data_IF_262883153878
#
_entry.id   IF_262883153878
#
_cell.length_a   1.000
_cell.length_b   1.000
_cell.length_c   1.000
_cell.angle_alpha   90.00
_cell.angle_beta   90.00
_cell.angle_gamma   90.00
#
_symmetry.space_group_name_H-M   'P 1'
#
loop_
_entity.id
_entity.type
_entity.pdbx_description
1 polymer ?
#
# COMPACT_ATOMS: atom_id res chain seq x y z
N UNK A 1 15.63 -17.16 5.04
CA UNK A 1 14.03 -16.56 4.77
C UNK A 1 13.43 -17.05 6.20
N UNK A 2 13.00 -16.39 7.14
CA UNK A 2 12.26 -16.76 8.11
C UNK A 2 10.40 -16.57 7.76
N UNK A 3 9.83 -18.08 7.53
CA UNK A 3 8.74 -17.94 7.03
C UNK A 3 7.59 -17.61 8.19
N UNK A 4 7.29 -16.53 8.43
CA UNK A 4 5.96 -16.07 9.45
C UNK A 4 4.87 -17.06 9.28
N UNK A 5 4.94 -18.18 10.09
CA UNK A 5 3.91 -19.30 10.23
C UNK A 5 2.87 -18.28 11.21
N UNK A 6 1.50 -17.53 11.21
CA UNK A 6 0.64 -17.37 11.86
C UNK A 6 -0.20 -18.18 12.27
N UNK A 7 0.22 -18.60 14.07
CA UNK A 7 -0.10 -19.85 14.74
C UNK A 7 -1.68 -19.17 14.75
N UNK A 8 -2.79 -19.73 14.57
CA UNK A 8 -4.41 -19.49 14.43
C UNK A 8 -4.16 -19.61 16.35
N UNK A 9 -4.22 -18.06 16.90
CA UNK A 9 -3.95 -18.19 18.33
C UNK A 9 -5.64 -18.41 18.91
N UNK A 10 -6.11 -19.87 18.61
CA UNK A 10 -7.72 -20.46 18.97
C UNK A 10 -7.79 -19.81 20.53
N UNK A 11 -6.87 -20.60 20.90
CA UNK A 11 -6.97 -20.53 22.88
C UNK A 11 -7.61 -18.96 23.26
N UNK A 12 -6.57 -17.74 22.80
CA UNK A 12 -6.83 -16.46 22.67
C UNK A 12 -8.14 -16.37 22.41
N UNK A 13 -8.46 -16.11 21.14
CA UNK A 13 -9.79 -15.88 20.75
C UNK A 13 -11.17 -16.67 21.02
N UNK A 14 -11.04 -17.25 21.60
CA UNK A 14 -12.40 -18.24 22.52
C UNK A 14 -12.25 -17.58 23.65
N UNK A 15 -11.22 -17.24 24.66
CA UNK A 15 -10.98 -16.25 25.65
C UNK A 15 -11.60 -15.11 25.55
N UNK A 16 -10.76 -14.49 24.53
CA UNK A 16 -11.67 -13.33 24.60
C UNK A 16 -13.02 -13.22 24.52
N UNK A 17 -13.68 -13.65 23.13
CA UNK A 17 -14.94 -13.74 23.23
C UNK A 17 -15.46 -14.56 24.59
N UNK A 18 -15.03 -15.43 25.08
CA UNK A 18 -16.15 -15.95 26.40
C UNK A 18 -15.91 -14.53 27.46
N UNK A 19 -14.78 -13.92 27.30
CA UNK A 19 -14.68 -12.78 28.51
C UNK A 19 -15.08 -11.30 28.23
N UNK A 20 -15.15 -11.68 27.09
CA UNK A 20 -15.78 -10.02 26.49
C UNK A 20 -17.08 -9.71 25.73
N UNK A 21 -17.22 -10.75 25.46
CA UNK A 21 -18.62 -11.01 24.28
C UNK A 21 -19.61 -11.88 24.42
N UNK A 22 -19.19 -12.73 25.01
CA UNK A 22 -20.27 -13.77 25.84
C UNK A 22 -21.93 -13.17 26.19
N UNK A 23 -21.70 -12.61 26.98
CA UNK A 23 -22.86 -11.98 27.82
C UNK A 23 -23.84 -10.83 26.52
N UNK A 24 -22.73 -10.02 25.85
CA UNK A 24 -23.84 -9.66 25.10
C UNK A 24 -24.33 -10.36 23.71
N UNK A 25 -23.82 -11.66 23.64
CA UNK A 25 -24.01 -12.28 22.60
C UNK A 25 -25.10 -13.21 22.94
N UNK A 26 -25.60 -13.73 23.76
CA UNK A 26 -26.20 -14.67 24.38
C UNK A 26 -27.73 -14.67 24.61
N UNK A 27 -28.53 -13.28 24.41
CA UNK A 27 -29.69 -12.97 23.79
C UNK A 27 -29.93 -13.04 22.44
N UNK A 28 -29.36 -14.00 21.61
CA UNK A 28 -29.50 -13.96 19.91
C UNK A 28 -29.87 -15.56 20.01
N UNK A 29 -30.74 -15.71 19.58
CA UNK A 29 -30.89 -17.07 19.05
C UNK A 29 -31.85 -17.44 17.75
N UNK A 30 -31.46 -18.85 17.32
CA UNK A 30 -32.67 -19.08 15.99
C UNK A 30 -31.67 -18.33 14.83
N UNK A 31 -32.61 -17.62 14.02
CA UNK A 31 -32.54 -16.73 13.09
C UNK A 31 -32.14 -15.15 13.04
N UNK A 32 -32.20 -15.14 14.69
CA UNK A 32 -31.73 -13.67 14.96
C UNK A 32 -30.21 -13.77 15.15
N UNK A 33 -29.66 -14.86 15.58
CA UNK A 33 -28.19 -15.42 15.46
C UNK A 33 -27.80 -15.23 14.00
N UNK A 34 -28.42 -15.72 13.34
CA UNK A 34 -27.72 -16.26 11.89
C UNK A 34 -27.97 -14.55 11.47
N UNK A 35 -28.56 -13.62 11.65
CA UNK A 35 -28.91 -12.07 10.91
C UNK A 35 -28.10 -11.29 11.85
N UNK A 36 -27.51 -11.37 13.12
CA UNK A 36 -26.05 -11.00 13.40
C UNK A 36 -24.96 -11.13 13.36
N UNK A 37 -25.01 -12.72 12.99
CA UNK A 37 -23.77 -12.85 12.50
C UNK A 37 -23.41 -12.52 10.94
N UNK A 38 -24.50 -12.35 10.13
CA UNK A 38 -24.20 -12.17 8.81
C UNK A 38 -24.09 -10.46 8.76
N UNK A 39 -24.71 -9.45 9.63
CA UNK A 39 -24.64 -8.04 9.71
C UNK A 39 -22.94 -7.82 10.23
N UNK A 40 -22.46 -8.91 11.39
CA UNK A 40 -21.11 -8.68 11.73
C UNK A 40 -20.30 -8.65 10.26
N UNK A 41 -20.19 -10.00 9.21
CA UNK A 41 -19.70 -10.23 8.45
C UNK A 41 -19.60 -9.09 7.54
N UNK A 42 -20.86 -8.11 7.04
CA UNK A 42 -20.85 -7.83 6.14
C UNK A 42 -20.19 -5.95 7.12
N UNK A 43 -20.41 -5.79 7.96
CA UNK A 43 -19.31 -4.64 8.55
C UNK A 43 -18.17 -5.05 8.62
N UNK A 44 -17.33 -6.39 9.10
CA UNK A 44 -15.96 -7.04 8.79
C UNK A 44 -15.38 -6.20 7.24
N UNK A 45 -16.26 -6.66 5.86
CA UNK A 45 -16.18 -6.85 4.70
C UNK A 45 -15.96 -5.43 4.47
N UNK A 46 -17.14 -4.58 5.11
CA UNK A 46 -16.64 -2.85 4.49
C UNK A 46 -15.51 -2.36 5.15
N UNK A 47 -15.19 -3.16 6.87
CA UNK A 47 -13.78 -2.46 7.27
C UNK A 47 -12.56 -2.83 6.43
N UNK A 48 -12.53 -4.01 5.95
CA UNK A 48 -11.71 -4.57 5.46
C UNK A 48 -11.23 -3.86 3.69
N UNK A 49 -12.16 -3.60 3.66
CA UNK A 49 -12.56 -2.97 1.53
C UNK A 49 -12.22 -1.39 2.07
N UNK A 50 -12.49 -0.59 3.41
CA UNK A 50 -11.59 0.64 3.55
C UNK A 50 -10.35 0.94 3.60
N UNK A 51 -9.36 -0.43 4.03
CA UNK A 51 -8.42 -0.41 4.48
C UNK A 51 -7.46 -1.34 3.53
N UNK A 52 -8.12 -2.19 2.43
CA UNK A 52 -7.58 -2.46 1.01
C UNK A 52 -7.43 -1.24 0.14
N UNK A 53 -8.40 -0.29 0.14
CA UNK A 53 -8.74 0.83 -0.70
C UNK A 53 -7.24 2.12 -0.10
N UNK A 54 -7.49 2.25 1.33
CA UNK A 54 -6.19 3.07 1.62
C UNK A 54 -4.53 2.42 1.55
N UNK A 55 -4.50 0.78 1.48
CA UNK A 55 -3.43 0.56 0.86
C UNK A 55 -2.79 0.31 -1.00
N UNK A 56 -4.00 0.24 -1.42
CA UNK A 56 -3.94 0.65 -3.14
C UNK A 56 -3.52 2.30 -3.14
N UNK A 57 -4.27 3.22 -2.69
CA UNK A 57 -3.77 4.74 -3.06
C UNK A 57 -2.28 4.80 -2.26
N UNK A 58 -2.01 4.12 -1.31
CA UNK A 58 -0.53 4.41 -0.86
C UNK A 58 0.37 4.00 -1.83
N UNK A 59 0.19 2.57 -2.39
CA UNK A 59 0.51 1.88 -3.26
C UNK A 59 0.64 2.62 -4.75
N UNK A 60 -0.38 3.33 -5.22
CA UNK A 60 -0.32 3.91 -5.94
C UNK A 60 0.34 5.11 -6.28
N UNK A 61 0.46 5.70 -5.03
CA UNK A 61 1.47 7.09 -4.85
C UNK A 61 3.08 6.77 -4.71
N UNK A 62 3.34 5.80 -4.27
CA UNK A 62 4.65 5.16 -4.41
C UNK A 62 5.02 4.64 -5.72
N UNK A 63 4.21 3.98 -6.58
CA UNK A 63 4.52 3.62 -7.82
C UNK A 63 4.75 5.23 -8.76
N UNK A 64 3.41 6.13 -8.42
CA UNK A 64 3.97 7.33 -9.06
C UNK A 64 4.73 7.68 -8.71
N UNK A 65 5.71 7.64 -6.91
CA UNK A 65 7.15 8.10 -7.08
C UNK A 65 8.57 7.87 -7.60
N UNK A 66 8.49 6.27 -8.13
CA UNK A 66 9.34 5.95 -9.26
C UNK A 66 9.14 6.09 -10.42
N UNK A 67 7.97 6.64 -10.92
CA UNK A 67 7.92 6.99 -12.19
C UNK A 67 8.35 8.46 -12.83
N UNK A 68 8.37 9.19 -11.90
CA UNK A 68 8.65 10.46 -11.68
C UNK A 68 9.74 10.26 -11.58
N UNK A 69 10.55 9.64 -10.56
CA UNK A 69 12.20 9.44 -10.42
C UNK A 69 12.76 9.25 -11.57
N UNK A 70 12.35 8.20 -12.38
CA UNK A 70 12.81 7.84 -13.25
C UNK A 70 12.78 8.66 -14.48
N UNK A 71 11.95 9.31 -14.23
CA UNK A 71 11.68 10.70 -15.73
C UNK A 71 12.83 11.60 -14.81
N UNK A 72 13.05 11.91 -14.14
CA UNK A 72 14.19 13.24 -13.74
C UNK A 72 15.55 12.45 -13.68
N UNK A 73 15.65 11.63 -13.27
CA UNK A 73 17.04 10.55 -14.00
C UNK A 73 17.44 10.88 -15.98
N UNK A 74 16.21 10.12 -16.39
CA UNK A 74 16.00 10.12 -17.42
C UNK A 74 16.50 11.49 -18.78
N UNK A 75 15.90 12.48 -18.12
CA UNK A 75 15.96 13.85 -18.47
C UNK A 75 17.44 14.67 -17.76
N UNK A 76 18.22 13.84 -17.12
CA UNK A 76 19.30 14.07 -16.58
C UNK A 76 19.30 15.31 -15.66
N UNK A 77 18.11 15.45 -14.82
CA UNK A 77 18.14 16.52 -14.24
C UNK A 77 17.48 17.05 -12.41
N UNK A 78 18.36 17.54 -12.26
CA UNK A 78 18.75 16.96 -10.06
C UNK A 78 17.64 16.37 -9.72
N UNK A 79 17.73 16.23 -8.60
CA UNK A 79 17.10 15.22 -8.05
C UNK A 79 15.93 16.52 -6.99
N UNK A 80 16.17 17.84 -6.74
CA UNK A 80 15.96 18.60 -6.00
C UNK A 80 14.19 19.22 -7.26
N UNK A 81 14.83 18.72 -8.55
CA UNK A 81 13.78 18.94 -9.43
C UNK A 81 12.15 18.12 -8.98
N UNK A 82 12.40 17.36 -8.47
CA UNK A 82 11.58 16.50 -7.84
C UNK A 82 9.72 17.58 -6.45
N UNK A 83 10.65 18.53 -5.90
CA UNK A 83 9.73 19.27 -5.41
C UNK A 83 8.92 20.35 -6.13
N UNK A 84 9.64 20.74 -7.10
CA UNK A 84 8.72 21.90 -8.51
C UNK A 84 8.12 20.63 -9.12
N UNK A 85 8.17 19.65 -9.14
CA UNK A 85 7.36 19.12 -10.21
C UNK A 85 6.25 18.54 -9.29
N UNK A 86 6.16 18.42 -8.07
CA UNK A 86 5.00 18.55 -6.91
C UNK A 86 4.65 19.64 -6.78
N UNK A 87 4.92 20.70 -6.40
CA UNK A 87 4.25 21.94 -6.82
C UNK A 87 3.54 22.39 -7.60
N UNK A 88 4.00 21.74 -9.00
CA UNK A 88 3.42 21.93 -10.36
C UNK A 88 1.96 20.90 -10.43
N UNK A 89 1.92 19.71 -10.13
CA UNK A 89 0.76 18.93 -9.65
C UNK A 89 0.17 19.02 -8.90
N UNK A 90 0.18 19.76 -7.78
CA UNK A 90 -0.54 20.36 -6.71
C UNK A 90 -1.63 21.29 -7.08
N UNK A 91 -0.88 22.12 -7.69
CA UNK A 91 -1.24 23.42 -8.34
C UNK A 91 -2.69 22.49 -9.71
N UNK A 92 -1.91 22.34 -10.28
CA UNK A 92 -2.69 21.70 -11.43
C UNK A 92 -3.93 20.58 -10.75
N UNK A 93 -3.79 20.29 -10.30
CA UNK A 93 -4.94 19.26 -9.46
C UNK A 93 -6.01 20.12 -8.70
N UNK A 94 -5.56 20.85 -7.87
CA UNK A 94 -6.18 22.05 -7.22
C UNK A 94 -7.38 23.14 -8.09
N UNK A 95 -7.11 23.05 -9.82
CA UNK A 95 -8.23 23.83 -10.50
C UNK A 95 -8.68 23.24 -11.15
N UNK A 96 -7.97 21.38 -11.71
CA UNK A 96 -8.81 20.65 -12.59
C UNK A 96 -9.97 19.91 -12.12
N UNK A 97 -8.90 18.90 -10.81
CA UNK A 97 -9.92 17.99 -10.34
C UNK A 97 -8.87 18.20 -8.71
N UNK A 98 -10.24 18.92 -7.83
CA UNK A 98 -10.03 19.30 -6.47
C UNK A 98 -10.21 18.18 -5.40
N UNK A 99 -11.23 17.56 -5.65
CA UNK A 99 -11.53 16.41 -5.18
C UNK A 99 -10.49 15.63 -5.17
N UNK A 100 -9.42 15.27 -6.11
CA UNK A 100 -8.30 14.28 -6.07
C UNK A 100 -7.15 14.51 -5.78
N UNK A 101 -7.04 16.04 -4.95
CA UNK A 101 -5.98 16.61 -4.85
C UNK A 101 -4.51 15.82 -4.14
N UNK A 102 -5.37 15.51 -2.99
CA UNK A 102 -4.69 14.53 -1.58
C UNK A 102 -4.20 13.50 -2.15
N UNK A 103 -4.77 12.91 -3.77
CA UNK A 103 -3.78 11.94 -3.81
C UNK A 103 -2.39 12.11 -4.47
N UNK A 104 -2.63 13.80 -5.40
CA UNK A 104 -1.08 13.97 -5.35
C UNK A 104 -0.25 14.03 -4.27
N UNK A 105 -0.90 14.83 -2.96
CA UNK A 105 0.09 15.24 -1.73
C UNK A 105 1.48 14.22 -1.17
N UNK A 106 -0.34 12.94 -1.65
CA UNK A 106 1.12 11.86 -0.97
C UNK A 106 2.18 10.90 -1.96
N UNK A 107 2.06 11.84 -2.81
CA UNK A 107 3.17 11.14 -3.87
C UNK A 107 4.54 12.02 -3.25
N UNK A 108 5.70 11.17 -2.82
CA UNK A 108 6.73 12.03 -2.32
C UNK A 108 8.14 11.75 -3.23
N UNK A 109 8.29 12.89 -3.50
CA UNK A 109 9.30 13.54 -4.13
C UNK A 109 10.19 14.42 -3.30
N UNK A 110 10.66 14.08 -2.51
CA UNK A 110 11.75 15.00 -1.77
C UNK A 110 13.02 14.49 -2.40
N UNK A 111 14.41 15.35 -2.64
CA UNK A 111 15.23 15.09 -3.30
C UNK A 111 16.35 14.21 -2.65
N UNK A 112 15.96 13.18 -1.85
CA UNK A 112 16.48 12.48 -0.85
C UNK A 112 15.50 10.98 -1.32
N UNK A 113 14.06 11.51 -1.64
CA UNK A 113 13.15 10.22 -2.04
C UNK A 113 13.56 10.11 -3.56
N UNK A 114 14.02 10.91 -4.37
CA UNK A 114 13.63 11.18 -5.66
C UNK A 114 15.32 10.30 -5.74
N UNK A 115 16.51 10.51 -4.96
CA UNK A 115 17.21 9.47 -4.84
C UNK A 115 17.32 8.45 -4.54
N UNK A 116 16.97 8.11 -3.75
CA UNK A 116 16.29 6.75 -3.25
C UNK A 116 15.81 6.10 -4.08
N UNK A 117 15.01 6.39 -4.34
CA UNK A 117 14.03 5.29 -5.62
C UNK A 117 15.08 5.30 -6.70
N UNK A 118 15.79 6.11 -7.20
CA UNK A 118 16.60 5.69 -8.50
C UNK A 118 17.93 4.71 -8.14
N UNK A 119 18.35 4.74 -6.68
CA UNK A 119 19.07 3.95 -6.44
C UNK A 119 18.76 2.39 -6.28
N UNK A 120 17.02 2.60 -5.85
CA UNK A 120 16.42 1.26 -5.38
C UNK A 120 16.27 0.94 -7.21
N UNK A 121 16.08 1.40 -8.21
CA UNK A 121 15.75 0.89 -9.69
C UNK A 121 17.18 0.83 -10.21
N UNK A 122 17.97 1.24 -9.62
CA UNK A 122 19.49 0.85 -10.17
C UNK A 122 20.11 -0.38 -10.10
N UNK A 123 19.75 -0.60 -8.53
CA UNK A 123 20.09 -1.71 -7.80
C UNK A 123 19.40 -3.15 -8.42
N UNK A 124 18.19 -2.87 -8.52
CA UNK A 124 16.93 -3.98 -9.24
C UNK A 124 17.73 -4.30 -11.16
N UNK A 125 17.34 -3.09 -11.71
CA UNK A 125 18.28 -3.54 -12.88
C UNK A 125 19.35 -4.07 -12.64
N UNK A 126 20.25 -3.79 -12.01
CA UNK A 126 21.54 -4.91 -12.29
C UNK A 126 21.30 -5.97 -11.03
N UNK A 127 20.33 -6.38 -10.53
CA UNK A 127 20.03 -7.58 -10.01
C UNK A 127 19.68 -8.46 -11.02
N UNK A 128 18.86 -7.79 -12.18
CA UNK A 128 17.50 -8.75 -13.10
C UNK A 128 19.11 -8.78 -14.13
N UNK A 129 20.32 -8.01 -14.57
CA UNK A 129 20.96 -7.90 -15.22
C UNK A 129 21.78 -9.22 -15.07
N UNK A 130 22.48 -9.68 -13.97
CA UNK A 130 23.24 -10.65 -12.91
C UNK A 130 22.41 -11.66 -13.41
N UNK A 131 21.15 -11.81 -12.68
CA UNK A 131 20.19 -12.97 -13.25
C UNK A 131 20.17 -13.62 -14.57
N UNK A 132 20.27 -12.54 -15.39
CA UNK A 132 19.99 -12.97 -17.02
C UNK A 132 21.15 -13.25 -17.39
N UNK A 133 22.80 -12.77 -16.70
CA UNK A 133 24.00 -12.77 -17.44
C UNK A 133 24.46 -14.45 -17.38
N UNK A 134 23.77 -15.00 -16.08
CA UNK A 134 24.28 -16.86 -15.81
C UNK A 134 23.29 -17.38 -16.57
N UNK A 135 22.30 -17.17 -17.45
CA UNK A 135 22.02 -17.74 -18.36
C UNK A 135 22.89 -18.00 -19.62
N UNK A 136 23.40 -16.91 -20.04
CA UNK A 136 24.10 -16.57 -21.17
C UNK A 136 24.67 -17.54 -21.46
N UNK A 137 24.91 -18.21 -22.65
CA UNK A 137 26.57 -18.98 -23.18
C UNK A 137 26.76 -18.41 -24.94
N UNK A 138 27.69 -18.12 -24.57
CA UNK A 138 28.41 -17.66 -25.96
C UNK A 138 28.75 -18.91 -26.57
N UNK A 139 28.70 -19.06 -27.70
CA UNK A 139 29.09 -20.35 -28.82
C UNK A 139 30.44 -19.81 -29.27
#
# INVERSE_FOLDING_TARGET
MHRKVAVHKEYNIRRHYSTRHAEQYAKYQGDEREDRVTNLKTCLLRQQHFFKNASKESDAAVEASYVVSEMIVKAGKPFKEGEFIKKCMLQAASIVCPEKKDQFSNISLSANTVAERISDLSGNIYDQLREKAKLFCAY
#
